data_IF_373257561201
#
_entry.id   IF_373257561201
#
_cell.length_a   1.000
_cell.length_b   1.000
_cell.length_c   1.000
_cell.angle_alpha   90.00
_cell.angle_beta   90.00
_cell.angle_gamma   90.00
#
_symmetry.space_group_name_H-M   'P 1'
#
loop_
_entity.id
_entity.type
_entity.pdbx_description
1 polymer ?
#
# COMPACT_ATOMS: atom_id res chain seq x y z
N UNK A 1 -36.66 -2.69 -1.24
CA UNK A 1 -35.18 -3.13 -0.42
C UNK A 1 -34.13 -3.37 -1.25
N UNK A 2 -33.98 -3.32 -2.55
CA UNK A 2 -32.84 -3.04 -3.09
C UNK A 2 -31.55 -1.84 -2.83
N UNK A 3 -32.28 -0.68 -2.31
CA UNK A 3 -31.28 0.31 -2.48
C UNK A 3 -30.54 0.46 -1.25
N UNK A 4 -30.63 -0.48 -0.08
CA UNK A 4 -29.71 -0.54 1.18
C UNK A 4 -28.73 -1.40 0.71
N UNK A 5 -29.22 -2.40 0.45
CA UNK A 5 -27.94 -3.62 -0.08
C UNK A 5 -27.15 -3.49 -1.30
N UNK A 6 -27.06 -2.06 -2.16
CA UNK A 6 -26.32 -1.18 -2.92
C UNK A 6 -25.51 -0.61 -2.17
N UNK A 7 -25.88 0.25 -1.35
CA UNK A 7 -25.41 1.23 -0.34
C UNK A 7 -24.45 0.76 0.33
N UNK A 8 -24.89 -0.77 1.38
CA UNK A 8 -23.89 -1.37 1.94
C UNK A 8 -22.77 -1.75 1.10
N UNK A 9 -22.95 -2.53 0.14
CA UNK A 9 -21.80 -3.13 -0.80
C UNK A 9 -20.67 -2.05 -1.75
N UNK A 10 -20.94 -0.94 -1.92
CA UNK A 10 -20.27 0.09 -2.50
C UNK A 10 -19.11 0.75 -0.89
N UNK A 11 -19.90 0.67 0.40
CA UNK A 11 -19.25 1.07 1.21
C UNK A 11 -18.41 0.29 1.46
N UNK A 12 -18.65 -1.17 1.63
CA UNK A 12 -18.11 -2.00 1.96
C UNK A 12 -16.47 -2.32 0.98
N UNK A 13 -16.40 -1.79 -0.22
CA UNK A 13 -15.96 -2.08 -1.31
C UNK A 13 -14.65 -0.47 -1.29
N UNK A 14 -15.23 0.69 -1.04
CA UNK A 14 -14.34 1.52 -0.54
C UNK A 14 -13.86 1.65 0.38
N UNK A 15 -14.42 1.17 1.77
CA UNK A 15 -13.12 0.79 3.32
C UNK A 15 -12.59 -0.26 2.53
N UNK A 16 -12.74 -1.37 2.17
CA UNK A 16 -11.97 -2.58 1.33
C UNK A 16 -10.59 -1.67 0.54
N UNK A 17 -10.68 -0.70 -0.28
CA UNK A 17 -9.47 -0.06 -1.26
C UNK A 17 -9.38 0.95 -0.18
N UNK A 18 -9.74 1.74 0.81
CA UNK A 18 -8.73 2.28 1.39
C UNK A 18 -7.93 1.46 2.48
N UNK A 19 -8.24 0.34 3.20
CA UNK A 19 -7.20 0.02 3.89
C UNK A 19 -6.20 -0.86 2.97
N UNK A 20 -6.68 -1.08 1.70
CA UNK A 20 -5.58 -1.87 0.80
C UNK A 20 -4.49 -0.72 0.81
N UNK A 21 -4.80 0.80 0.08
CA UNK A 21 -4.16 1.44 0.06
C UNK A 21 -3.59 1.98 1.21
N UNK A 22 -3.47 2.01 2.63
CA UNK A 22 -3.62 2.22 3.50
C UNK A 22 -2.08 1.89 3.84
N UNK A 23 -2.39 0.05 3.89
CA UNK A 23 -1.58 -1.15 3.70
C UNK A 23 -0.33 -0.77 2.87
N UNK A 24 -0.24 -0.57 1.48
CA UNK A 24 0.45 -0.15 0.41
C UNK A 24 1.52 0.92 1.02
N UNK A 25 0.92 2.27 1.56
CA UNK A 25 1.62 3.24 1.93
C UNK A 25 2.52 2.96 3.07
N UNK A 26 2.08 2.01 4.27
CA UNK A 26 2.55 1.56 5.40
C UNK A 26 4.10 0.94 4.77
N UNK A 27 3.56 -0.16 3.51
CA UNK A 27 4.96 -1.09 3.25
C UNK A 27 5.75 0.10 2.54
N UNK A 28 5.09 0.54 1.60
CA UNK A 28 6.22 1.70 1.11
C UNK A 28 7.22 2.45 2.16
N UNK A 29 6.79 2.86 3.10
CA UNK A 29 7.65 3.48 3.86
C UNK A 29 8.20 2.81 4.93
N UNK A 30 7.85 1.71 5.03
CA UNK A 30 8.96 0.23 6.08
C UNK A 30 9.36 0.26 4.73
N UNK A 31 9.57 -0.22 3.67
CA UNK A 31 10.67 -0.66 2.55
C UNK A 31 11.77 0.69 2.63
N UNK A 32 11.33 1.74 2.72
CA UNK A 32 11.70 3.39 3.02
C UNK A 32 13.06 3.54 4.02
N UNK A 33 12.29 2.95 4.92
CA UNK A 33 13.14 3.07 6.24
C UNK A 33 14.67 1.83 6.57
N UNK A 34 13.72 0.66 5.60
CA UNK A 34 14.82 -0.51 5.26
C UNK A 34 16.15 -0.15 4.41
N UNK A 35 15.65 0.97 3.66
CA UNK A 35 17.13 1.02 2.36
C UNK A 35 17.65 2.26 3.30
N UNK A 36 17.13 3.51 4.02
CA UNK A 36 17.90 3.95 4.87
C UNK A 36 18.80 3.46 5.90
N UNK A 37 18.04 2.52 6.42
CA UNK A 37 18.96 2.16 7.79
C UNK A 37 19.69 1.23 7.16
N UNK A 38 19.82 0.66 5.91
CA UNK A 38 20.80 -0.09 5.41
C UNK A 38 21.85 0.56 4.63
N UNK A 39 21.74 2.11 4.80
CA UNK A 39 22.84 3.26 4.28
C UNK A 39 23.42 3.77 5.21
N UNK A 40 22.94 3.55 6.92
CA UNK A 40 23.51 4.57 7.81
C UNK A 40 24.25 3.34 8.60
N UNK A 41 24.83 2.32 7.60
CA UNK A 41 25.56 1.44 8.58
C UNK A 41 24.69 0.51 9.95
N UNK A 42 23.64 0.36 9.53
CA UNK A 42 23.02 -1.19 10.20
C UNK A 42 22.85 -2.05 8.90
N UNK A 43 23.04 -3.40 9.69
CA UNK A 43 22.63 -4.59 8.80
C UNK A 43 21.36 -4.73 8.15
N UNK A 44 20.72 -3.81 7.99
CA UNK A 44 19.21 -3.34 7.24
C UNK A 44 19.57 -4.36 5.47
N UNK A 45 18.67 -5.10 5.58
CA UNK A 45 19.16 -5.60 3.79
C UNK A 45 18.78 -4.62 2.87
N UNK A 46 19.11 -4.27 1.93
CA UNK A 46 19.13 -2.98 1.43
C UNK A 46 18.14 -3.67 0.05
N UNK A 47 18.72 -4.60 -0.33
CA UNK A 47 17.70 -5.28 -1.62
C UNK A 47 16.38 -5.38 -1.39
N UNK A 48 16.03 -5.82 -0.08
CA UNK A 48 14.54 -6.40 0.09
C UNK A 48 14.03 -5.02 0.72
N UNK A 49 14.86 -3.87 1.03
CA UNK A 49 14.04 -2.83 1.46
C UNK A 49 13.67 -2.00 -0.15
N UNK A 50 14.65 -2.19 -1.31
CA UNK A 50 14.13 -1.24 -2.35
C UNK A 50 13.08 -2.54 -3.05
N UNK A 51 13.19 -3.46 -3.15
CA UNK A 51 12.16 -4.52 -3.94
C UNK A 51 11.17 -4.37 -2.82
N UNK A 52 10.60 -3.57 -1.76
CA UNK A 52 9.39 -3.96 -0.86
C UNK A 52 9.13 -1.95 -1.12
N UNK A 53 9.54 -1.47 -1.12
CA UNK A 53 9.64 -0.24 -1.96
C UNK A 53 8.95 0.27 -3.12
N UNK A 54 9.84 -0.36 -4.52
CA UNK A 54 9.09 -0.23 -5.51
C UNK A 54 8.39 -1.27 -5.67
N UNK A 55 7.85 -2.10 -5.34
CA UNK A 55 6.65 -3.10 -5.20
C UNK A 55 5.36 -2.54 -4.87
N UNK A 56 5.71 -1.64 -3.21
CA UNK A 56 4.75 -1.11 -3.20
C UNK A 56 4.27 0.13 -3.92
N UNK A 57 5.32 0.99 -4.24
CA UNK A 57 4.54 2.12 -5.45
C UNK A 57 3.94 1.90 -6.46
N UNK A 58 4.56 0.43 -6.69
CA UNK A 58 3.74 -0.10 -8.43
C UNK A 58 2.26 -0.55 -7.83
N UNK A 59 2.38 -1.33 -6.31
CA UNK A 59 1.01 -1.78 -5.87
C UNK A 59 -0.29 -0.54 -5.96
N UNK A 60 0.66 0.92 -5.27
CA UNK A 60 -0.53 1.65 -4.94
C UNK A 60 -0.82 2.86 -6.02
N UNK A 61 0.11 2.61 -7.01
CA UNK A 61 0.00 3.44 -8.27
C UNK A 61 -0.97 3.01 -8.97
N UNK A 62 -1.12 1.36 -8.89
CA UNK A 62 -2.27 0.50 -9.60
C UNK A 62 -3.34 0.25 -8.30
N UNK A 63 -3.67 0.80 -7.56
CA UNK A 63 -5.19 1.70 -6.84
C UNK A 63 -5.50 2.50 -7.25
N UNK A 64 -4.29 3.92 -7.17
CA UNK A 64 -5.06 4.65 -7.25
C UNK A 64 -5.78 4.57 -8.58
N UNK A 65 -4.89 4.22 -9.75
CA UNK A 65 -5.62 4.27 -11.12
C UNK A 65 -7.29 3.25 -11.36
N UNK A 66 -7.22 2.37 -10.59
CA UNK A 66 -8.03 1.55 -10.50
C UNK A 66 -9.62 2.65 -9.91
N UNK A 67 -9.30 3.84 -9.52
CA UNK A 67 -9.74 4.82 -8.57
C UNK A 67 -10.32 5.57 -9.61
N UNK A 68 -9.68 5.85 -10.79
CA UNK A 68 -10.18 6.88 -11.38
C UNK A 68 -10.61 6.48 -12.94
#
# INVERSE_FOLDING_TARGET
MADRDTYEKENTAADTWGIRLYIGILLFVGGLLTVYQSTTGTEAPFWVGVAVTVGSAVYVGRLLRAAI
#
